data_IF_188441849334
#
_entry.id   IF_188441849334
#
_cell.length_a   1.000
_cell.length_b   1.000
_cell.length_c   1.000
_cell.angle_alpha   90.00
_cell.angle_beta   90.00
_cell.angle_gamma   90.00
#
_symmetry.space_group_name_H-M   'P 1'
#
loop_
_entity.id
_entity.type
_entity.pdbx_description
1 polymer ?
#
# COMPACT_ATOMS: atom_id res chain seq x y z
N UNK A 1 9.31 -26.95 -8.88
CA UNK A 1 8.78 -26.64 -8.05
C UNK A 1 9.49 -25.46 -7.32
N UNK A 2 10.28 -26.28 -6.32
CA UNK A 2 10.97 -25.54 -5.43
C UNK A 2 12.65 -24.67 -5.83
N UNK A 3 13.60 -25.16 -6.88
CA UNK A 3 14.14 -24.69 -7.19
C UNK A 3 13.59 -23.74 -7.96
N UNK A 4 13.02 -22.94 -8.59
CA UNK A 4 12.71 -21.49 -8.83
C UNK A 4 12.04 -20.48 -8.20
N UNK A 5 12.20 -20.58 -6.69
CA UNK A 5 11.37 -19.92 -5.85
C UNK A 5 11.77 -20.38 -4.21
N UNK A 6 12.79 -20.22 -4.35
CA UNK A 6 13.99 -20.66 -2.97
C UNK A 6 12.91 -20.02 -1.24
N UNK A 7 12.38 -18.56 -1.90
CA UNK A 7 11.75 -18.20 -0.90
C UNK A 7 9.95 -18.58 -0.31
N UNK A 8 9.46 -18.89 -1.23
CA UNK A 8 8.29 -19.57 -1.83
C UNK A 8 7.79 -18.99 -3.28
N UNK A 9 6.86 -18.64 -3.20
CA UNK A 9 5.79 -18.35 -4.04
C UNK A 9 4.66 -17.15 -3.44
N UNK A 10 5.33 -16.00 -3.92
CA UNK A 10 4.69 -14.69 -3.50
C UNK A 10 4.61 -13.83 -5.15
N UNK A 11 3.39 -14.10 -5.43
CA UNK A 11 2.85 -13.35 -6.82
C UNK A 11 3.11 -12.18 -6.12
N UNK A 12 3.51 -11.20 -7.80
CA UNK A 12 3.49 -9.92 -7.22
C UNK A 12 2.52 -8.98 -7.15
N UNK A 13 0.94 -9.86 -8.15
CA UNK A 13 -0.04 -8.83 -7.86
C UNK A 13 -0.83 -10.07 -7.00
N UNK A 14 -1.00 -9.45 -5.72
CA UNK A 14 -2.62 -10.43 -4.94
C UNK A 14 -3.63 -9.57 -4.84
N UNK A 15 -4.10 -10.36 -5.91
CA UNK A 15 -6.05 -9.88 -6.06
C UNK A 15 -6.78 -9.57 -4.88
N UNK A 16 -7.36 -8.83 -4.58
CA UNK A 16 -8.32 -8.79 -3.61
C UNK A 16 -9.71 -9.64 -3.43
N UNK A 17 -9.92 -10.15 -2.62
CA UNK A 17 -11.22 -11.10 -2.32
C UNK A 17 -12.48 -10.58 -3.06
N UNK A 18 -12.42 -9.21 -3.17
CA UNK A 18 -13.66 -8.43 -3.45
C UNK A 18 -13.64 -8.60 -4.99
N UNK A 19 -12.18 -8.46 -5.74
CA UNK A 19 -11.75 -8.59 -6.82
C UNK A 19 -11.88 -10.14 -7.52
N UNK A 20 -11.86 -10.93 -6.93
CA UNK A 20 -12.18 -12.50 -7.60
C UNK A 20 -13.76 -12.56 -7.32
N UNK A 21 -14.32 -12.04 -6.67
CA UNK A 21 -15.62 -12.27 -6.74
C UNK A 21 -16.62 -11.37 -7.66
N UNK A 22 -16.08 -9.96 -7.90
CA UNK A 22 -16.43 -9.18 -9.52
C UNK A 22 -16.11 -9.74 -10.57
N UNK A 23 -14.79 -10.66 -10.65
CA UNK A 23 -14.57 -11.69 -11.64
C UNK A 23 -15.23 -12.85 -11.46
N UNK A 24 -16.04 -13.20 -11.01
CA UNK A 24 -17.16 -14.45 -11.04
C UNK A 24 -18.25 -13.73 -11.41
N UNK A 25 -19.06 -12.99 -10.93
CA UNK A 25 -19.88 -12.45 -10.93
C UNK A 25 -20.21 -11.65 -12.77
N UNK A 26 -19.08 -11.32 -12.97
CA UNK A 26 -18.93 -10.85 -14.90
C UNK A 26 -18.56 -12.04 -15.70
N UNK A 27 -18.10 -12.90 -15.63
CA UNK A 27 -18.04 -14.35 -15.94
C UNK A 27 -19.24 -15.33 -15.91
N UNK A 28 -20.24 -14.71 -15.01
CA UNK A 28 -21.32 -15.64 -14.45
C UNK A 28 -22.34 -14.79 -15.59
N UNK A 29 -22.72 -14.03 -15.38
CA UNK A 29 -23.61 -12.71 -16.47
C UNK A 29 -23.31 -12.89 -18.32
N UNK A 30 -22.33 -13.24 -18.50
CA UNK A 30 -22.15 -13.37 -19.90
C UNK A 30 -20.53 -13.78 -20.12
N UNK A 31 -20.68 -15.07 -20.23
CA UNK A 31 -19.14 -16.34 -20.21
C UNK A 31 -18.51 -15.79 -21.81
N UNK A 32 -19.50 -15.69 -22.76
CA UNK A 32 -18.80 -15.10 -24.27
C UNK A 32 -18.11 -14.30 -24.48
N UNK A 33 -18.76 -12.84 -23.64
CA UNK A 33 -18.01 -11.77 -24.08
C UNK A 33 -17.13 -11.60 -23.02
N UNK A 34 -17.04 -12.31 -21.35
CA UNK A 34 -16.19 -11.98 -20.31
C UNK A 34 -15.44 -13.39 -20.07
N UNK A 35 -14.84 -13.72 -21.68
CA UNK A 35 -13.79 -14.81 -21.41
C UNK A 35 -12.66 -14.93 -20.74
N UNK A 36 -12.24 -16.08 -20.34
CA UNK A 36 -10.89 -16.26 -19.54
C UNK A 36 -9.66 -15.19 -20.11
N UNK A 37 -9.38 -14.68 -21.31
CA UNK A 37 -8.47 -13.88 -21.72
C UNK A 37 -8.50 -12.54 -21.51
N UNK A 38 -10.15 -12.50 -21.92
CA UNK A 38 -10.73 -10.92 -21.68
C UNK A 38 -10.20 -10.45 -20.34
N UNK A 39 -10.76 -11.47 -19.24
CA UNK A 39 -10.93 -11.12 -17.63
C UNK A 39 -9.26 -10.74 -17.34
N UNK A 40 -8.61 -11.80 -18.10
CA UNK A 40 -6.94 -11.85 -17.91
C UNK A 40 -6.22 -10.76 -18.25
N UNK A 41 -6.36 -10.03 -18.68
CA UNK A 41 -6.13 -8.62 -20.06
C UNK A 41 -6.66 -7.57 -18.63
N UNK A 42 -7.80 -7.89 -18.35
CA UNK A 42 -8.44 -6.31 -17.27
C UNK A 42 -8.57 -6.29 -16.18
N UNK A 43 -8.17 -7.43 -15.95
CA UNK A 43 -7.84 -7.88 -14.08
C UNK A 43 -5.83 -7.79 -13.94
N UNK A 44 -5.33 -7.90 -15.22
CA UNK A 44 -4.15 -7.69 -15.28
C UNK A 44 -3.14 -9.04 -14.76
N UNK A 45 -3.84 -10.07 -14.75
CA UNK A 45 -3.95 -11.51 -14.21
C UNK A 45 -3.71 -12.22 -15.37
N UNK A 46 -2.60 -13.57 -14.77
CA UNK A 46 -2.13 -14.63 -16.05
C UNK A 46 -3.37 -15.43 -15.98
N UNK A 47 -3.77 -16.21 -17.08
CA UNK A 47 -4.92 -16.66 -17.82
C UNK A 47 -5.20 -17.96 -16.50
N UNK A 48 -4.27 -18.72 -16.50
CA UNK A 48 -3.88 -19.55 -15.39
C UNK A 48 -4.38 -19.32 -13.96
N UNK A 49 -4.50 -18.09 -13.29
CA UNK A 49 -4.89 -17.82 -12.54
C UNK A 49 -6.55 -17.70 -12.32
N UNK A 50 -6.62 -17.23 -13.49
CA UNK A 50 -8.40 -16.57 -14.04
C UNK A 50 -9.20 -18.07 -14.17
N UNK A 51 -8.78 -19.40 -14.65
CA UNK A 51 -9.13 -20.45 -14.70
C UNK A 51 -9.47 -21.24 -13.23
N UNK A 52 -8.04 -20.82 -12.49
CA UNK A 52 -8.43 -21.19 -10.91
C UNK A 52 -9.50 -20.61 -9.92
N UNK A 53 -9.15 -19.13 -10.45
CA UNK A 53 -10.49 -18.39 -9.55
C UNK A 53 -11.84 -19.24 -10.21
N UNK A 54 -12.32 -19.61 -11.18
CA UNK A 54 -13.37 -19.72 -11.82
C UNK A 54 -13.71 -20.99 -11.22
N UNK A 55 -12.85 -22.30 -11.11
CA UNK A 55 -12.67 -23.27 -11.24
C UNK A 55 -12.93 -23.71 -9.63
N UNK A 56 -12.37 -22.37 -8.66
CA UNK A 56 -13.08 -22.47 -6.96
C UNK A 56 -14.03 -22.22 -7.04
N UNK A 57 -14.83 -23.15 -6.17
CA UNK A 57 -16.08 -22.59 -5.44
C UNK A 57 -16.17 -22.00 -3.95
N UNK A 58 -15.06 -21.75 -3.00
CA UNK A 58 -15.01 -21.68 -2.04
C UNK A 58 -16.22 -20.65 -2.01
N UNK A 59 -17.22 -20.74 -1.30
CA UNK A 59 -18.34 -19.41 -0.61
C UNK A 59 -18.37 -20.17 0.93
N UNK A 60 -17.54 -18.64 1.52
CA UNK A 60 -18.08 -18.85 3.14
C UNK A 60 -19.79 -18.69 3.23
N UNK A 61 -19.86 -19.30 4.45
CA UNK A 61 -21.77 -19.08 4.97
C UNK A 61 -21.56 -17.92 4.83
N UNK A 62 -23.09 -16.92 5.54
CA UNK A 62 -23.19 -15.87 5.52
C UNK A 62 -22.63 -15.36 6.92
N UNK A 63 -22.32 -15.95 7.95
CA UNK A 63 -21.94 -15.28 9.20
C UNK A 63 -20.22 -15.41 9.41
N UNK A 64 -19.76 -16.36 8.21
CA UNK A 64 -18.16 -16.10 8.21
C UNK A 64 -17.61 -15.54 7.57
N UNK A 65 -18.79 -14.60 6.69
CA UNK A 65 -18.13 -13.37 5.69
C UNK A 65 -18.11 -12.44 6.33
N UNK A 66 -19.10 -11.91 7.52
CA UNK A 66 -18.68 -11.10 8.22
C UNK A 66 -17.14 -11.06 9.12
N UNK A 67 -17.21 -12.26 9.69
CA UNK A 67 -15.81 -12.65 10.72
C UNK A 67 -14.47 -12.59 9.53
N UNK A 68 -14.51 -12.96 8.17
CA UNK A 68 -13.55 -12.87 7.44
C UNK A 68 -12.58 -11.04 7.20
N UNK A 69 -14.27 -10.77 6.81
CA UNK A 69 -14.11 -9.21 6.32
C UNK A 69 -13.55 -8.36 7.36
N UNK A 70 -13.24 -8.30 8.77
CA UNK A 70 -13.76 -7.89 9.68
C UNK A 70 -11.89 -8.33 10.21
N UNK A 71 -11.39 -9.53 10.30
CA UNK A 71 -9.78 -10.26 9.81
C UNK A 71 -9.46 -9.39 8.82
N UNK A 72 -9.43 -9.12 7.59
CA UNK A 72 -8.70 -8.48 6.63
C UNK A 72 -8.87 -6.83 7.10
N UNK A 73 -9.74 -6.62 7.52
CA UNK A 73 -9.87 -4.62 7.99
C UNK A 73 -8.87 -4.69 9.18
N UNK A 74 -9.02 -5.45 10.28
CA UNK A 74 -7.77 -5.60 11.10
C UNK A 74 -6.42 -5.37 10.60
N UNK A 75 -6.35 -6.76 10.17
CA UNK A 75 -4.98 -6.56 9.60
C UNK A 75 -4.35 -5.33 8.47
N UNK A 76 -5.47 -4.68 7.42
CA UNK A 76 -5.08 -3.50 7.46
C UNK A 76 -4.57 -2.48 8.04
N UNK A 77 -5.41 -2.58 9.28
CA UNK A 77 -5.46 -1.31 10.21
C UNK A 77 -4.18 -1.19 10.97
N UNK A 78 -3.58 -2.72 10.95
CA UNK A 78 -2.30 -2.87 11.70
C UNK A 78 -1.16 -2.42 11.34
N UNK A 79 -1.66 -2.67 9.84
CA UNK A 79 -0.79 -2.10 8.50
C UNK A 79 -0.19 -1.21 8.37
N UNK A 80 -1.41 -0.06 8.42
CA UNK A 80 -1.30 1.41 8.23
C UNK A 80 -0.65 1.76 9.33
N UNK A 81 -1.38 1.49 10.68
CA UNK A 81 -0.56 2.13 12.35
C UNK A 81 0.94 1.67 11.91
N UNK A 82 1.67 0.87 12.23
CA UNK A 82 2.86 0.31 11.79
C UNK A 82 3.54 1.58 10.66
N UNK A 83 3.30 1.53 9.78
CA UNK A 83 3.58 2.23 8.74
C UNK A 83 3.82 4.32 9.34
N UNK A 84 2.94 4.33 9.63
CA UNK A 84 2.91 5.82 10.73
C UNK A 84 3.24 5.85 11.67
N UNK A 85 3.41 5.11 12.55
CA UNK A 85 4.37 5.10 13.54
C UNK A 85 5.62 4.95 12.96
N UNK A 86 6.59 4.33 12.09
CA UNK A 86 7.71 4.48 11.31
C UNK A 86 7.73 5.78 11.11
N UNK A 87 7.09 6.61 9.94
CA UNK A 87 6.76 7.96 10.00
C UNK A 87 6.84 8.58 10.63
N UNK A 88 6.35 8.69 11.69
CA UNK A 88 6.42 9.23 13.24
C UNK A 88 7.45 9.55 13.73
N UNK A 89 8.00 8.22 13.99
CA UNK A 89 9.57 8.18 14.37
C UNK A 89 10.82 8.72 13.01
N UNK A 90 10.56 7.95 11.94
CA UNK A 90 11.95 9.22 10.92
C UNK A 90 11.58 10.82 10.83
N UNK A 91 10.06 10.87 11.37
CA UNK A 91 9.85 12.82 11.25
C UNK A 91 10.06 12.85 12.76
N UNK A 92 10.30 12.33 13.79
CA UNK A 92 10.87 12.90 15.26
C UNK A 92 12.43 13.32 15.48
N UNK A 93 13.11 12.14 14.43
CA UNK A 93 14.48 11.70 14.41
C UNK A 93 14.81 13.33 13.59
N UNK A 94 14.18 13.64 12.72
CA UNK A 94 14.44 14.68 11.87
C UNK A 94 14.54 15.62 12.31
N UNK A 95 13.50 15.99 13.33
CA UNK A 95 13.03 17.28 14.03
C UNK A 95 14.11 17.41 14.89
N UNK A 96 14.51 16.45 15.80
CA UNK A 96 15.37 16.56 16.25
C UNK A 96 16.97 16.84 15.52
N UNK A 97 16.82 16.41 14.56
CA UNK A 97 18.43 16.82 14.07
C UNK A 97 18.18 18.17 13.31
N UNK A 98 17.51 18.65 13.21
CA UNK A 98 17.29 20.17 12.47
C UNK A 98 16.87 21.37 13.60
N UNK A 99 16.76 20.74 15.29
CA UNK A 99 17.24 21.71 16.42
C UNK A 99 18.49 21.58 16.93
N UNK A 100 19.01 20.66 16.61
CA UNK A 100 20.37 20.57 17.34
C UNK A 100 21.41 21.10 15.83
N UNK A 101 21.00 21.21 14.72
CA UNK A 101 21.33 22.06 13.74
C UNK A 101 21.38 22.99 13.48
N UNK A 102 20.14 23.97 14.15
CA UNK A 102 19.91 25.10 14.28
C UNK A 102 20.35 25.84 15.94
N UNK A 103 20.52 24.58 16.58
CA UNK A 103 21.17 24.93 17.64
C UNK A 103 22.73 25.33 17.94
N UNK A 104 23.38 24.82 17.09
CA UNK A 104 25.36 24.95 16.68
C UNK A 104 24.89 26.05 15.66
N UNK A 105 24.30 26.94 14.90
CA UNK A 105 24.54 27.86 13.62
C UNK A 105 24.75 29.15 14.95
N UNK A 106 25.82 29.27 14.84
CA UNK A 106 26.25 30.98 15.92
C UNK A 106 25.46 32.21 15.43
N UNK A 107 24.48 31.97 16.71
CA UNK A 107 23.68 33.65 16.49
C UNK A 107 24.17 34.34 15.38
N UNK A 108 23.59 35.13 13.66
CA UNK A 108 23.92 35.61 12.93
C UNK A 108 24.21 37.30 13.84
N UNK A 109 25.60 37.70 13.72
CA UNK A 109 26.12 39.08 13.84
C UNK A 109 24.57 39.94 13.82
N UNK A 110 24.35 40.15 14.82
CA UNK A 110 23.74 41.88 15.34
C UNK A 110 23.75 42.57 14.01
N UNK A 111 22.50 43.00 13.15
CA UNK A 111 22.82 43.49 11.66
C UNK A 111 22.89 45.27 12.74
N UNK A 112 24.64 45.69 11.82
CA UNK A 112 25.51 46.85 12.61
C UNK A 112 24.79 47.94 11.07
N UNK A 113 23.65 48.14 11.72
CA UNK A 113 22.83 49.10 11.03
C UNK A 113 23.77 50.75 11.33
N UNK A 114 24.88 50.98 11.33
CA UNK A 114 24.72 52.49 11.37
C UNK A 114 25.07 53.23 10.30
N UNK A 115 23.87 53.73 10.09
CA UNK A 115 23.74 54.35 9.26
C UNK A 115 24.00 56.09 10.19
N UNK A 116 25.16 56.66 10.14
CA UNK A 116 25.63 57.85 9.81
C UNK A 116 26.54 58.09 8.44
N UNK A 117 26.01 58.90 7.46
CA UNK A 117 26.40 60.07 7.66
C UNK A 117 26.94 60.65 8.16
N UNK A 118 28.52 61.29 8.05
CA UNK A 118 28.97 62.40 8.21
C UNK A 118 29.23 63.24 7.15
N UNK A 119 27.53 63.98 7.09
CA UNK A 119 28.00 65.22 5.66
C UNK A 119 28.78 66.80 6.51
N UNK A 120 30.29 66.79 6.23
CA UNK A 120 30.97 68.08 6.21
C UNK A 120 31.70 68.25 6.87
#
# INVERSE_FOLDING_TARGET
MRERFPEGWNPPRKISRDAMEGLRSLHAHDPETFSTPVLAEKFQISPEAVRRILRSKWMPKREERGKLLEKERRRKQEYIAKSIERERGELAERFKEKEETTEERPPSGRWQKDDRLTLR
#
